data_IF_795913495611
#
_entry.id   IF_795913495611
#
_cell.length_a   1.000
_cell.length_b   1.000
_cell.length_c   1.000
_cell.angle_alpha   90.00
_cell.angle_beta   90.00
_cell.angle_gamma   90.00
#
_symmetry.space_group_name_H-M   'P 1'
#
loop_
_entity.id
_entity.type
_entity.pdbx_description
1 polymer ?
#
# COMPACT_ATOMS: atom_id res chain seq x y z
N UNK A 1 5.20 19.34 -31.00
CA UNK A 1 4.97 17.72 -30.63
C UNK A 1 6.55 17.60 -28.94
N UNK A 2 6.18 17.56 -28.20
CA UNK A 2 7.02 17.17 -27.56
C UNK A 2 8.26 17.25 -27.24
N UNK A 3 8.94 18.17 -26.12
CA UNK A 3 9.74 17.30 -24.58
C UNK A 3 9.73 18.49 -24.25
N UNK A 4 9.36 18.54 -22.55
CA UNK A 4 10.01 19.13 -21.71
C UNK A 4 11.25 18.43 -21.14
N UNK A 5 12.03 19.34 -20.53
CA UNK A 5 13.52 19.16 -19.85
C UNK A 5 13.65 19.20 -18.56
N UNK A 6 13.19 18.35 -17.90
CA UNK A 6 13.20 18.12 -16.29
C UNK A 6 13.33 16.68 -15.68
N UNK A 7 13.84 15.96 -16.78
CA UNK A 7 14.44 14.52 -16.35
C UNK A 7 15.86 14.35 -16.00
N UNK A 8 16.49 15.94 -15.77
CA UNK A 8 18.34 15.93 -15.60
C UNK A 8 18.77 15.98 -14.38
N UNK A 9 18.06 15.28 -12.85
CA UNK A 9 19.42 15.44 -12.02
C UNK A 9 19.25 14.38 -11.13
N UNK A 10 19.05 12.96 -11.72
CA UNK A 10 19.28 11.51 -11.08
C UNK A 10 20.20 10.75 -11.86
N UNK A 11 21.01 11.22 -12.16
CA UNK A 11 22.15 10.19 -12.93
C UNK A 11 23.29 11.21 -12.93
N UNK A 12 24.15 11.31 -11.90
CA UNK A 12 25.34 11.25 -11.15
C UNK A 12 25.48 10.61 -10.12
N UNK A 13 27.26 9.63 -10.21
CA UNK A 13 27.63 8.84 -9.18
C UNK A 13 27.83 7.86 -9.15
N UNK A 14 27.77 6.57 -9.93
CA UNK A 14 28.56 5.13 -9.43
C UNK A 14 29.54 4.75 -10.36
N UNK A 15 30.64 5.56 -9.50
CA UNK A 15 32.06 4.89 -9.41
C UNK A 15 32.77 4.68 -8.52
N UNK A 16 33.13 4.00 -7.37
CA UNK A 16 34.10 2.94 -7.89
C UNK A 16 33.74 1.47 -6.86
N UNK A 17 34.18 0.24 -7.29
CA UNK A 17 35.38 -0.30 -7.03
C UNK A 17 35.20 -1.92 -7.87
N UNK A 18 36.64 -2.21 -8.56
CA UNK A 18 36.69 -3.30 -9.30
C UNK A 18 36.50 -4.68 -8.66
N UNK A 19 36.40 -6.00 -9.58
CA UNK A 19 37.34 -6.34 -10.51
C UNK A 19 36.67 -6.88 -10.74
N UNK A 20 36.39 -6.50 -12.56
CA UNK A 20 35.56 -7.56 -13.26
C UNK A 20 35.05 -6.74 -14.16
N UNK A 21 35.92 -6.17 -15.59
CA UNK A 21 35.50 -5.18 -16.79
C UNK A 21 34.53 -5.96 -17.08
N UNK A 22 33.14 -5.20 -17.51
CA UNK A 22 32.34 -5.05 -18.50
C UNK A 22 31.99 -3.25 -18.86
N UNK A 23 32.52 -3.24 -20.05
CA UNK A 23 32.13 -1.63 -20.13
C UNK A 23 30.73 -1.56 -20.21
N UNK A 24 30.51 -0.44 -19.58
CA UNK A 24 28.83 0.17 -20.01
C UNK A 24 28.90 1.20 -21.40
N UNK A 25 28.55 0.51 -21.99
CA UNK A 25 28.34 1.45 -23.52
C UNK A 25 26.65 2.38 -23.34
N UNK A 26 26.97 3.99 -22.61
CA UNK A 26 26.45 4.48 -22.03
C UNK A 26 25.46 4.98 -23.83
N UNK A 27 26.08 5.06 -24.80
CA UNK A 27 24.58 5.28 -26.00
C UNK A 27 23.79 3.80 -26.13
N UNK A 28 23.80 3.05 -25.50
CA UNK A 28 22.65 1.84 -25.82
C UNK A 28 21.95 1.87 -24.40
N UNK A 29 21.57 2.37 -23.38
CA UNK A 29 21.12 1.51 -22.30
C UNK A 29 20.99 0.32 -21.56
N UNK A 30 22.28 -0.25 -21.65
CA UNK A 30 21.94 -1.78 -21.53
C UNK A 30 22.73 -2.46 -20.04
N UNK A 31 22.36 -2.76 -18.79
CA UNK A 31 23.18 -3.12 -18.03
C UNK A 31 23.83 -4.49 -17.82
N UNK A 32 24.66 -4.84 -17.44
CA UNK A 32 25.07 -5.92 -18.11
C UNK A 32 25.24 -6.99 -16.31
N UNK A 33 24.21 -8.24 -16.95
CA UNK A 33 24.16 -8.89 -15.27
C UNK A 33 25.35 -10.67 -15.64
N UNK A 34 25.45 -10.79 -14.54
CA UNK A 34 26.31 -11.93 -14.40
C UNK A 34 25.52 -12.89 -15.14
N UNK A 35 26.85 -14.00 -15.71
CA UNK A 35 26.60 -14.77 -16.81
C UNK A 35 25.27 -15.89 -16.43
N UNK A 36 24.74 -15.94 -15.05
CA UNK A 36 24.02 -17.17 -14.67
C UNK A 36 22.45 -16.49 -14.81
N UNK A 37 22.70 -14.86 -15.17
CA UNK A 37 21.10 -14.16 -15.10
C UNK A 37 20.82 -14.13 -16.62
N UNK A 38 21.38 -14.31 -17.71
CA UNK A 38 21.18 -13.83 -18.86
C UNK A 38 19.71 -14.65 -19.61
N UNK A 39 19.84 -15.90 -19.10
CA UNK A 39 18.86 -16.74 -19.44
C UNK A 39 17.58 -16.36 -18.99
N UNK A 40 17.52 -15.36 -17.82
CA UNK A 40 16.23 -15.32 -17.12
C UNK A 40 15.33 -14.09 -16.81
N UNK A 41 16.35 -13.13 -18.14
CA UNK A 41 16.02 -11.82 -18.74
C UNK A 41 16.27 -11.51 -20.25
N UNK A 42 15.19 -11.49 -21.05
CA UNK A 42 15.28 -11.29 -22.37
C UNK A 42 15.17 -9.42 -22.59
N UNK A 43 15.92 -8.67 -23.55
CA UNK A 43 15.55 -7.17 -23.92
C UNK A 43 15.02 -7.33 -25.18
N UNK A 44 13.99 -7.17 -25.77
CA UNK A 44 13.30 -7.10 -27.01
C UNK A 44 14.84 -6.88 -27.79
N UNK A 45 14.36 -7.54 -29.04
CA UNK A 45 14.69 -7.34 -30.06
C UNK A 45 16.29 -8.02 -30.82
N UNK A 46 16.00 -8.49 -32.21
CA UNK A 46 16.97 -9.39 -32.82
C UNK A 46 16.72 -10.87 -32.30
N UNK A 47 16.21 -11.73 -32.89
CA UNK A 47 16.24 -11.97 -34.80
C UNK A 47 15.13 -12.46 -35.57
N UNK A 48 14.54 -12.06 -36.69
CA UNK A 48 13.74 -12.83 -37.32
C UNK A 48 14.36 -13.62 -38.24
N UNK A 49 13.62 -15.41 -37.88
CA UNK A 49 13.38 -16.22 -39.05
C UNK A 49 13.77 -17.43 -37.76
N UNK A 50 12.43 -18.39 -38.43
CA UNK A 50 12.25 -19.62 -37.76
C UNK A 50 11.73 -19.85 -36.49
N UNK A 51 10.82 -19.73 -36.31
CA UNK A 51 9.90 -20.69 -35.36
C UNK A 51 7.90 -20.21 -34.72
N UNK A 52 7.63 -19.96 -35.86
CA UNK A 52 6.22 -19.26 -35.39
C UNK A 52 4.76 -20.54 -35.44
N UNK A 53 5.03 -21.08 -33.76
CA UNK A 53 3.96 -21.92 -33.62
C UNK A 53 4.50 -22.44 -32.24
N UNK A 54 5.72 -22.55 -31.56
CA UNK A 54 5.79 -22.66 -30.49
C UNK A 54 6.26 -21.60 -29.13
N UNK A 55 6.34 -20.58 -30.09
CA UNK A 55 6.49 -19.26 -28.71
C UNK A 55 5.22 -18.77 -27.97
N UNK A 56 4.13 -18.97 -28.93
CA UNK A 56 2.90 -18.15 -28.56
C UNK A 56 1.99 -18.83 -27.31
N UNK A 57 2.95 -19.89 -26.69
CA UNK A 57 2.05 -20.68 -25.70
C UNK A 57 3.36 -20.24 -24.19
N UNK A 58 4.54 -19.83 -24.34
CA UNK A 58 5.28 -19.46 -23.01
C UNK A 58 5.24 -17.94 -23.20
N UNK A 59 4.77 -16.85 -23.74
CA UNK A 59 4.81 -15.27 -23.13
C UNK A 59 3.84 -15.25 -22.26
N UNK A 60 3.23 -15.50 -21.44
CA UNK A 60 2.17 -15.84 -20.34
C UNK A 60 2.66 -14.98 -18.66
N UNK A 61 3.90 -15.54 -18.57
CA UNK A 61 3.96 -15.63 -17.03
C UNK A 61 5.31 -14.70 -16.62
N UNK A 62 5.91 -13.80 -17.31
CA UNK A 62 6.53 -12.53 -17.00
C UNK A 62 6.31 -11.50 -16.24
N UNK A 63 7.08 -11.19 -15.11
CA UNK A 63 6.13 -10.21 -14.27
C UNK A 63 7.79 -8.98 -14.40
N UNK A 64 7.04 -8.01 -14.13
CA UNK A 64 7.96 -6.76 -13.99
C UNK A 64 7.49 -6.69 -12.68
N UNK A 65 9.22 -6.36 -12.05
CA UNK A 65 9.09 -6.15 -10.91
C UNK A 65 10.41 -4.94 -10.68
N UNK A 66 10.69 -3.53 -10.00
CA UNK A 66 11.54 -2.71 -9.92
C UNK A 66 12.02 -2.53 -11.66
N UNK A 67 11.17 -2.09 -12.70
CA UNK A 67 11.93 -2.22 -14.22
C UNK A 67 12.72 -3.55 -14.80
N UNK A 68 12.51 -4.89 -14.25
CA UNK A 68 13.11 -5.94 -14.56
C UNK A 68 11.64 -7.05 -14.67
N UNK A 69 12.09 -7.74 -16.22
CA UNK A 69 10.92 -8.96 -16.29
C UNK A 69 11.55 -10.05 -15.55
N UNK A 70 10.94 -10.49 -14.61
CA UNK A 70 11.12 -11.74 -14.51
C UNK A 70 10.02 -13.17 -14.82
N UNK A 71 10.82 -13.92 -15.21
CA UNK A 71 10.06 -15.07 -15.10
C UNK A 71 10.04 -15.84 -13.88
N UNK A 72 9.15 -16.13 -13.30
CA UNK A 72 8.55 -16.99 -11.95
C UNK A 72 9.05 -18.32 -12.08
N UNK A 73 7.93 -18.77 -13.16
CA UNK A 73 8.58 -20.47 -13.72
C UNK A 73 10.36 -20.68 -13.76
N UNK A 74 11.08 -19.70 -14.19
CA UNK A 74 12.34 -19.54 -14.79
C UNK A 74 13.08 -19.57 -13.53
N UNK A 75 12.60 -18.88 -12.12
CA UNK A 75 13.20 -18.72 -11.05
C UNK A 75 12.89 -20.18 -10.05
N UNK A 76 11.85 -20.65 -10.12
CA UNK A 76 11.15 -22.01 -9.50
C UNK A 76 12.34 -23.50 -10.40
N UNK A 77 12.31 -23.42 -11.91
CA UNK A 77 13.05 -23.94 -11.99
C UNK A 77 14.45 -24.19 -11.67
N UNK A 78 15.18 -22.79 -11.77
CA UNK A 78 16.33 -22.93 -11.23
C UNK A 78 16.52 -23.51 -9.71
N UNK A 79 15.41 -22.96 -9.02
CA UNK A 79 15.74 -23.48 -7.76
C UNK A 79 15.76 -25.18 -7.36
N UNK A 80 15.20 -25.88 -8.36
CA UNK A 80 14.91 -27.30 -8.23
C UNK A 80 16.55 -27.76 -8.61
N UNK A 81 17.18 -26.86 -10.03
CA UNK A 81 18.32 -27.40 -9.94
C UNK A 81 19.18 -27.61 -8.70
N UNK A 82 18.88 -26.99 -7.96
CA UNK A 82 19.76 -27.41 -6.39
C UNK A 82 19.28 -28.71 -5.52
N UNK A 83 20.59 -29.58 -5.24
CA UNK A 83 20.64 -30.79 -4.31
C UNK A 83 19.54 -30.35 -3.10
N UNK A 84 18.86 -31.52 -2.87
CA UNK A 84 17.86 -31.31 -1.57
C UNK A 84 16.49 -30.60 -2.70
N UNK A 85 16.56 -30.01 -3.13
CA UNK A 85 15.12 -29.70 -3.69
C UNK A 85 14.38 -30.37 -4.50
N UNK A 86 13.17 -30.51 -4.00
CA UNK A 86 12.09 -32.14 -4.69
C UNK A 86 10.99 -31.06 -5.53
N UNK A 87 10.69 -29.94 -5.18
CA UNK A 87 9.79 -29.12 -6.21
C UNK A 87 10.43 -27.67 -5.45
N UNK A 88 9.73 -26.76 -6.41
CA UNK A 88 10.12 -25.22 -6.52
C UNK A 88 8.33 -24.35 -6.78
N UNK A 89 8.21 -23.46 -6.33
CA UNK A 89 7.14 -22.39 -6.52
C UNK A 89 7.47 -20.77 -6.46
N UNK A 90 7.75 -19.95 -7.51
CA UNK A 90 7.62 -18.60 -7.47
C UNK A 90 6.44 -18.17 -7.24
N UNK A 91 6.28 -17.12 -6.81
CA UNK A 91 4.98 -16.03 -6.63
C UNK A 91 4.92 -15.03 -6.58
N UNK A 92 4.23 -13.95 -7.03
CA UNK A 92 4.79 -12.29 -6.42
C UNK A 92 3.97 -12.00 -5.68
N UNK A 93 4.51 -11.35 -4.32
CA UNK A 93 3.62 -10.15 -3.63
C UNK A 93 4.60 -9.03 -3.73
N UNK A 94 3.26 -8.07 -4.54
CA UNK A 94 3.73 -6.58 -4.36
C UNK A 94 4.98 -6.66 -4.68
N UNK A 95 5.98 -6.16 -4.05
CA UNK A 95 7.61 -5.54 -4.97
C UNK A 95 8.49 -6.95 -4.94
N UNK A 96 7.81 -8.02 -4.07
CA UNK A 96 9.09 -8.85 -3.59
C UNK A 96 8.07 -10.29 -4.38
N UNK A 97 9.03 -11.00 -4.42
CA UNK A 97 9.12 -12.77 -4.70
C UNK A 97 9.08 -14.04 -3.80
N UNK A 98 8.34 -14.62 -3.79
CA UNK A 98 8.27 -15.63 -2.87
C UNK A 98 8.78 -16.96 -3.27
N UNK A 99 9.61 -17.54 -3.22
CA UNK A 99 10.03 -18.65 -3.87
C UNK A 99 9.75 -19.69 -2.72
N UNK A 100 8.84 -20.17 -2.84
CA UNK A 100 8.48 -21.79 -2.03
C UNK A 100 9.48 -22.65 -2.69
N UNK A 101 9.81 -23.79 -1.49
CA UNK A 101 10.91 -24.79 -1.92
C UNK A 101 10.58 -25.97 -1.33
N UNK A 102 10.33 -27.35 -1.52
CA UNK A 102 9.84 -28.71 -0.81
C UNK A 102 11.62 -29.37 -0.54
N UNK A 103 11.93 -29.01 0.57
CA UNK A 103 13.56 -29.41 1.12
C UNK A 103 13.27 -31.20 1.93
N UNK A 104 14.23 -31.93 1.54
CA UNK A 104 14.14 -32.80 2.47
C UNK A 104 15.00 -33.13 3.72
N UNK A 105 15.86 -31.73 3.69
CA UNK A 105 16.72 -31.04 4.66
C UNK A 105 17.49 -30.01 4.67
N UNK A 106 16.65 -29.81 6.01
CA UNK A 106 16.58 -27.89 5.82
C UNK A 106 17.27 -26.78 5.95
N UNK A 107 19.09 -27.41 6.76
CA UNK A 107 19.84 -25.99 7.38
C UNK A 107 20.70 -25.71 6.21
N UNK A 108 21.22 -26.40 5.12
CA UNK A 108 21.73 -26.03 4.44
C UNK A 108 21.50 -25.30 3.23
N UNK A 109 20.45 -25.71 2.36
CA UNK A 109 20.28 -25.33 1.13
C UNK A 109 19.13 -23.69 1.64
N UNK A 110 18.65 -23.22 2.23
CA UNK A 110 18.54 -22.10 2.84
C UNK A 110 19.17 -20.75 2.35
N UNK A 111 20.56 -21.64 2.94
CA UNK A 111 21.83 -20.14 2.58
C UNK A 111 22.52 -20.09 1.69
N UNK A 112 22.58 -21.47 0.85
CA UNK A 112 23.15 -21.52 -0.35
C UNK A 112 22.03 -21.08 -1.25
N UNK A 113 20.87 -21.17 -1.69
CA UNK A 113 20.08 -20.57 -2.34
C UNK A 113 19.80 -19.06 -2.29
N UNK A 114 19.47 -18.23 -1.44
CA UNK A 114 19.76 -17.18 -0.90
C UNK A 114 20.70 -16.41 -1.41
N UNK A 115 22.48 -16.89 -1.41
CA UNK A 115 23.71 -16.55 -2.06
C UNK A 115 23.58 -16.35 -3.44
N UNK A 116 22.93 -17.42 -3.91
CA UNK A 116 23.06 -17.76 -5.58
C UNK A 116 21.76 -17.16 -6.29
N UNK A 117 20.80 -16.85 -5.87
CA UNK A 117 19.36 -16.04 -6.43
C UNK A 117 19.21 -15.22 -6.25
N UNK A 118 19.34 -14.35 -4.97
CA UNK A 118 18.85 -13.12 -4.29
C UNK A 118 20.03 -12.01 -4.52
N UNK A 119 21.14 -12.16 -6.07
CA UNK A 119 21.73 -10.87 -6.53
C UNK A 119 20.71 -10.06 -7.39
N UNK A 120 20.32 -8.63 -6.38
CA UNK A 120 19.78 -7.79 -6.92
C UNK A 120 18.25 -7.74 -6.77
N UNK A 121 17.70 -9.31 -6.65
CA UNK A 121 15.61 -9.60 -6.22
C UNK A 121 15.36 -9.12 -5.01
N UNK A 122 14.16 -8.65 -4.63
CA UNK A 122 13.52 -8.90 -3.31
C UNK A 122 13.15 -10.42 -3.15
N UNK A 123 13.65 -11.14 -3.13
CA UNK A 123 13.59 -13.12 -3.13
C UNK A 123 13.44 -13.19 -1.54
N UNK A 124 11.77 -13.74 -1.38
CA UNK A 124 12.16 -14.10 0.46
C UNK A 124 11.91 -16.08 -0.03
N UNK A 125 12.81 -16.94 0.38
CA UNK A 125 12.91 -18.10 0.52
C UNK A 125 12.41 -18.71 1.61
N UNK A 126 11.34 -19.96 1.41
CA UNK A 126 10.26 -20.24 2.19
C UNK A 126 10.54 -21.87 2.51
N UNK A 127 11.04 -22.53 2.86
CA UNK A 127 11.15 -24.02 2.66
C UNK A 127 9.87 -24.47 3.11
N UNK A 128 9.59 -25.86 2.49
CA UNK A 128 7.69 -26.32 2.89
C UNK A 128 8.35 -27.49 3.10
N UNK A 129 8.42 -28.17 4.17
CA UNK A 129 8.14 -29.89 4.75
C UNK A 129 7.40 -30.86 3.81
N UNK A 130 6.02 -29.95 3.58
CA UNK A 130 4.83 -30.49 3.24
C UNK A 130 4.13 -30.25 2.25
N UNK A 131 4.64 -30.88 1.10
CA UNK A 131 4.58 -30.24 -0.44
C UNK A 131 2.89 -29.67 -1.06
N UNK A 132 1.90 -29.07 -0.30
CA UNK A 132 0.22 -29.02 -0.78
C UNK A 132 0.30 -29.25 -2.18
N UNK A 133 -0.84 -30.11 -2.77
CA UNK A 133 -0.88 -30.44 -4.17
C UNK A 133 -2.35 -30.70 -4.11
N UNK A 134 -3.16 -30.33 -5.64
CA UNK A 134 -4.30 -30.23 -5.54
C UNK A 134 -4.40 -31.43 -6.37
N UNK A 135 -6.12 -32.06 -5.83
CA UNK A 135 -6.25 -33.14 -6.69
C UNK A 135 -5.81 -33.43 -7.65
N UNK A 136 -5.03 -32.71 -9.01
CA UNK A 136 -4.91 -32.72 -10.03
C UNK A 136 -3.40 -33.15 -9.81
N UNK A 137 -2.23 -33.14 -8.77
CA UNK A 137 -0.94 -32.91 -8.87
C UNK A 137 0.09 -31.83 -8.41
N UNK A 138 -0.58 -31.20 -8.95
CA UNK A 138 -0.12 -29.57 -8.94
C UNK A 138 0.29 -28.86 -7.80
N UNK A 139 1.02 -28.38 -7.38
CA UNK A 139 1.11 -27.81 -6.45
C UNK A 139 -0.07 -26.50 -5.99
N UNK A 140 -0.37 -26.11 -4.89
CA UNK A 140 -1.44 -25.84 -4.58
C UNK A 140 -1.35 -24.21 -4.15
N UNK A 141 -1.17 -23.37 -4.92
CA UNK A 141 -0.77 -22.15 -4.68
C UNK A 141 -1.69 -21.10 -3.30
N UNK A 142 -3.34 -21.72 -3.18
CA UNK A 142 -3.54 -21.22 -2.12
C UNK A 142 -3.03 -21.58 -0.71
N UNK A 143 -3.09 -22.86 -0.43
CA UNK A 143 -2.26 -23.75 0.50
C UNK A 143 -0.95 -23.24 0.86
N UNK A 144 -0.20 -23.02 -0.35
CA UNK A 144 1.25 -22.29 0.06
C UNK A 144 1.44 -20.99 0.52
N UNK A 145 0.08 -19.84 -0.14
CA UNK A 145 0.09 -18.66 0.76
C UNK A 145 -0.59 -18.98 2.00
N UNK A 146 -1.50 -19.94 2.38
CA UNK A 146 -1.92 -19.79 4.27
C UNK A 146 -0.39 -20.37 4.61
N UNK A 147 0.10 -21.53 4.23
CA UNK A 147 1.25 -21.80 4.80
C UNK A 147 2.34 -20.24 5.31
N UNK A 148 2.61 -19.50 3.97
CA UNK A 148 3.36 -18.38 4.34
C UNK A 148 2.63 -17.14 5.21
N UNK A 149 1.35 -17.70 5.30
CA UNK A 149 0.26 -16.43 6.00
C UNK A 149 0.35 -17.07 7.75
N UNK A 150 0.33 -18.32 7.90
CA UNK A 150 0.20 -18.83 9.21
C UNK A 150 2.06 -19.04 9.88
N UNK A 151 2.51 -18.84 8.61
CA UNK A 151 4.25 -18.57 9.47
C UNK A 151 4.35 -17.56 9.73
N UNK A 152 4.21 -17.55 11.02
CA UNK A 152 4.33 -16.05 11.87
C UNK A 152 6.53 -16.20 11.47
N UNK A 153 6.52 -15.61 10.33
CA UNK A 153 8.12 -15.15 10.06
C UNK A 153 8.31 -14.52 11.58
N UNK A 154 8.64 -15.67 12.53
CA UNK A 154 9.11 -14.41 14.22
C UNK A 154 10.02 -14.07 13.52
N UNK A 155 10.79 -13.28 12.38
CA UNK A 155 12.35 -12.77 13.00
C UNK A 155 12.40 -12.30 14.31
N UNK A 156 13.60 -13.12 14.53
CA UNK A 156 13.88 -12.73 16.18
C UNK A 156 14.93 -11.99 15.68
N UNK A 157 15.30 -11.60 17.18
CA UNK A 157 16.79 -10.48 17.01
C UNK A 157 17.94 -11.17 16.58
N UNK A 158 17.85 -12.68 16.65
CA UNK A 158 19.05 -13.28 16.21
C UNK A 158 19.60 -13.30 14.81
N UNK A 159 17.99 -13.63 14.20
CA UNK A 159 17.63 -13.37 12.81
C UNK A 159 18.42 -12.04 11.80
N UNK A 160 17.26 -10.95 12.94
CA UNK A 160 18.36 -9.47 12.78
C UNK A 160 19.60 -9.41 12.69
N UNK A 161 19.78 -9.79 13.78
CA UNK A 161 21.58 -9.88 14.05
C UNK A 161 22.31 -10.54 12.95
N UNK A 162 21.94 -11.48 12.67
CA UNK A 162 22.64 -12.18 11.43
C UNK A 162 22.75 -11.36 10.28
N UNK A 163 21.84 -10.98 9.63
CA UNK A 163 21.01 -10.08 8.83
C UNK A 163 22.46 -8.84 8.79
N UNK A 164 22.77 -8.18 9.79
CA UNK A 164 23.50 -7.08 10.26
C UNK A 164 25.29 -6.82 10.33
N UNK A 165 25.43 -8.55 10.97
CA UNK A 165 27.11 -9.41 10.27
C UNK A 165 27.74 -9.06 9.43
N UNK A 166 26.90 -8.97 8.14
CA UNK A 166 27.59 -8.87 7.08
C UNK A 166 27.47 -7.56 6.54
N UNK A 167 26.96 -6.59 7.44
CA UNK A 167 27.11 -5.10 7.36
C UNK A 167 28.24 -4.42 8.25
N UNK A 168 28.83 -5.63 9.35
CA UNK A 168 30.02 -4.79 10.09
C UNK A 168 28.78 -3.70 11.37
N UNK A 169 27.70 -4.50 11.44
CA UNK A 169 26.65 -3.71 12.45
C UNK A 169 26.33 -4.34 13.53
N UNK A 170 26.39 -4.10 15.27
CA UNK A 170 25.76 -4.87 15.68
C UNK A 170 24.85 -3.99 16.62
N UNK A 171 23.97 -4.53 16.18
CA UNK A 171 22.72 -4.30 16.38
C UNK A 171 22.25 -3.91 18.23
N UNK A 172 23.06 -4.44 19.09
CA UNK A 172 23.30 -4.07 20.34
C UNK A 172 23.86 -3.27 21.13
N UNK A 173 25.35 -3.27 20.40
CA UNK A 173 26.48 -2.37 21.01
C UNK A 173 26.46 -0.75 20.07
N UNK A 174 25.50 -1.05 19.20
CA UNK A 174 26.00 0.68 18.19
C UNK A 174 24.21 1.67 18.36
N UNK A 175 23.17 0.90 19.37
CA UNK A 175 22.15 1.37 19.34
C UNK A 175 21.60 2.90 19.00
N UNK A 176 22.96 3.58 19.49
CA UNK A 176 22.87 5.33 19.57
C UNK A 176 23.33 5.67 18.24
N UNK A 177 24.59 4.81 17.16
CA UNK A 177 25.00 5.10 16.15
C UNK A 177 24.09 5.08 15.01
N UNK A 178 24.69 6.45 13.90
CA UNK A 178 23.74 6.40 12.88
C UNK A 178 24.46 5.36 11.44
N UNK A 179 22.90 4.97 10.94
CA UNK A 179 23.59 3.95 9.76
C UNK A 179 24.73 4.54 9.14
N UNK A 180 24.63 5.80 8.81
CA UNK A 180 25.43 6.61 8.17
C UNK A 180 27.32 6.80 8.34
N UNK A 181 26.85 7.15 10.58
CA UNK A 181 28.23 7.00 11.20
C UNK A 181 28.95 5.16 11.02
N UNK A 182 27.64 4.49 10.83
CA UNK A 182 28.30 3.02 10.72
C UNK A 182 29.18 2.55 8.84
N UNK A 183 29.44 3.47 8.12
CA UNK A 183 29.65 3.21 6.57
C UNK A 183 28.71 2.84 6.13
N UNK A 184 27.22 2.86 6.58
CA UNK A 184 25.99 2.44 5.71
C UNK A 184 25.57 3.42 4.13
N UNK A 185 25.90 3.35 2.91
CA UNK A 185 25.99 3.78 1.82
C UNK A 185 24.83 3.56 1.37
N UNK A 186 24.30 4.47 0.20
CA UNK A 186 22.99 4.27 -0.48
C UNK A 186 23.01 2.70 -1.15
N UNK A 187 23.90 2.00 -1.34
CA UNK A 187 23.35 0.38 -2.01
C UNK A 187 23.13 0.01 -0.88
N UNK A 188 23.67 -0.21 -0.34
CA UNK A 188 23.63 -1.00 1.10
C UNK A 188 22.34 -0.38 1.93
N UNK A 189 22.17 0.48 2.17
CA UNK A 189 20.36 1.20 2.65
C UNK A 189 19.74 0.77 1.75
N UNK A 190 19.65 0.61 0.24
CA UNK A 190 18.98 -0.20 -0.58
C UNK A 190 18.39 -1.63 -0.19
N UNK A 191 19.48 -1.80 -0.53
CA UNK A 191 19.72 -3.52 0.23
C UNK A 191 18.89 -4.30 1.20
N UNK A 192 19.13 -2.94 2.69
CA UNK A 192 18.68 -3.71 3.74
C UNK A 192 16.91 -2.78 4.12
N UNK A 193 16.93 -1.84 3.48
CA UNK A 193 15.28 -1.47 2.85
C UNK A 193 14.49 -3.02 2.38
N UNK A 194 15.00 -3.57 1.38
CA UNK A 194 14.40 -4.63 0.35
C UNK A 194 14.16 -6.18 1.74
N UNK A 195 15.22 -5.77 2.80
CA UNK A 195 15.36 -6.77 3.30
C UNK A 195 14.36 -6.95 4.88
N UNK A 196 14.31 -5.52 5.07
CA UNK A 196 13.05 -5.44 6.47
C UNK A 196 12.19 -4.45 6.63
N UNK A 197 11.78 -3.72 5.21
CA UNK A 197 10.52 -3.12 5.23
C UNK A 197 9.04 -4.06 5.17
N UNK A 198 9.51 -5.30 4.79
CA UNK A 198 8.02 -6.18 5.24
C UNK A 198 8.25 -6.41 6.92
N UNK A 199 9.02 -6.09 7.78
CA UNK A 199 8.93 -6.05 9.27
C UNK A 199 8.59 -4.67 9.73
N UNK A 200 8.59 -3.62 8.82
CA UNK A 200 8.15 -2.53 9.43
C UNK A 200 6.84 -2.13 10.49
N UNK A 201 6.70 -1.65 11.57
CA UNK A 201 5.51 -1.53 12.38
C UNK A 201 4.49 -0.72 11.17
N UNK A 202 4.71 0.43 10.85
CA UNK A 202 4.34 1.48 9.91
C UNK A 202 4.41 1.21 8.54
N UNK A 203 3.19 1.41 8.37
CA UNK A 203 3.39 0.94 6.41
C UNK A 203 4.16 1.98 5.40
N UNK A 204 4.17 3.22 6.12
CA UNK A 204 5.12 4.45 4.96
C UNK A 204 5.91 4.97 6.04
N UNK A 205 6.43 3.97 6.91
CA UNK A 205 7.79 4.71 7.26
C UNK A 205 8.82 5.02 6.26
N UNK A 206 9.30 5.63 5.69
CA UNK A 206 10.08 6.07 5.04
C UNK A 206 12.00 5.60 4.77
N UNK A 207 11.53 4.54 5.09
CA UNK A 207 12.75 3.45 5.59
C UNK A 207 14.13 3.48 4.87
N UNK A 208 14.19 3.71 3.65
CA UNK A 208 15.16 4.06 2.86
C UNK A 208 16.15 5.76 3.56
N UNK A 209 14.77 6.99 3.57
CA UNK A 209 15.37 8.10 4.03
C UNK A 209 15.63 8.26 5.40
N UNK A 210 15.35 7.05 5.81
CA UNK A 210 16.20 7.12 7.55
C UNK A 210 17.52 6.75 7.28
N UNK A 211 17.32 5.36 6.75
CA UNK A 211 18.79 4.36 6.82
C UNK A 211 19.99 5.72 6.30
N UNK A 212 19.42 6.31 5.05
CA UNK A 212 20.57 7.31 4.81
C UNK A 212 20.38 8.84 5.33
N UNK A 213 20.09 8.99 6.76
CA UNK A 213 19.47 10.31 7.59
C UNK A 213 21.26 10.10 8.36
N UNK A 214 21.22 11.95 8.78
CA UNK A 214 22.63 12.37 9.41
C UNK A 214 21.58 11.93 11.22
N UNK A 215 20.63 11.64 11.04
CA UNK A 215 19.54 11.23 12.13
C UNK A 215 19.09 9.82 12.96
N UNK A 216 19.28 9.00 11.46
CA UNK A 216 18.71 7.55 11.42
C UNK A 216 19.69 6.83 12.46
N UNK A 217 19.54 6.54 13.74
CA UNK A 217 19.89 5.56 14.25
C UNK A 217 20.06 4.03 14.43
N UNK A 218 20.18 3.11 15.09
CA UNK A 218 19.74 1.39 14.97
C UNK A 218 18.94 1.42 15.59
N UNK A 219 18.94 2.30 17.44
CA UNK A 219 17.19 2.18 18.24
C UNK A 219 16.65 2.33 17.34
N UNK A 220 16.04 3.59 16.99
CA UNK A 220 15.30 4.05 16.15
C UNK A 220 14.55 3.18 15.40
N UNK A 221 15.57 2.60 14.69
CA UNK A 221 15.06 1.95 13.27
C UNK A 221 14.59 -0.20 14.07
N UNK A 222 15.16 -0.29 15.22
CA UNK A 222 15.06 -1.23 16.04
C UNK A 222 13.44 -1.25 16.39
N UNK A 223 13.42 0.18 16.51
CA UNK A 223 12.08 0.83 17.27
C UNK A 223 10.74 0.75 16.13
N UNK A 224 11.29 1.11 14.85
CA UNK A 224 9.94 1.01 13.55
C UNK A 224 10.25 -0.35 13.24
N UNK A 225 10.77 -1.64 13.64
CA UNK A 225 10.97 -2.84 13.67
C UNK A 225 9.92 -3.23 14.44
N UNK A 226 9.30 -2.88 15.50
CA UNK A 226 8.97 -3.55 16.76
C UNK A 226 9.80 -3.88 17.64
N UNK A 227 11.27 -4.55 17.84
CA UNK A 227 12.26 -5.00 17.87
C UNK A 227 12.99 -5.16 19.41
N UNK A 228 12.67 -3.35 19.87
CA UNK A 228 13.24 -3.11 21.10
C UNK A 228 12.70 -3.70 22.65
N UNK A 229 13.56 -4.20 23.23
CA UNK A 229 13.32 -4.27 24.75
C UNK A 229 12.06 -4.62 25.69
N UNK A 230 11.46 -5.85 25.61
CA UNK A 230 11.12 -6.67 26.54
C UNK A 230 10.46 -8.15 25.73
N UNK A 231 10.82 -8.68 24.94
CA UNK A 231 10.58 -9.89 24.31
C UNK A 231 10.64 -11.31 24.92
N UNK A 232 10.44 -11.08 26.29
CA UNK A 232 9.92 -12.94 27.09
C UNK A 232 8.95 -13.57 25.92
N UNK A 233 9.24 -14.45 24.90
CA UNK A 233 8.65 -15.62 24.37
C UNK A 233 7.26 -15.78 24.17
N UNK A 234 6.72 -15.34 23.53
CA UNK A 234 5.42 -15.24 22.68
C UNK A 234 5.48 -16.30 21.29
N UNK A 235 5.00 -17.23 21.60
CA UNK A 235 4.21 -18.20 20.36
C UNK A 235 2.97 -17.94 20.54
N UNK A 236 2.29 -17.64 19.36
CA UNK A 236 1.51 -17.18 18.39
C UNK A 236 0.61 -17.79 18.19
N UNK A 237 -1.01 -17.02 19.36
CA UNK A 237 -2.41 -18.01 18.98
C UNK A 237 -2.80 -16.29 18.56
N UNK A 238 -3.52 -15.58 17.77
CA UNK A 238 -4.27 -14.43 17.16
C UNK A 238 -5.46 -15.13 17.38
N UNK A 239 -6.45 -14.98 18.64
CA UNK A 239 -7.02 -14.29 19.13
C UNK A 239 -6.80 -12.56 19.52
N UNK A 240 -7.46 -11.71 18.89
CA UNK A 240 -7.10 -10.10 19.57
C UNK A 240 -8.29 -10.32 21.14
N UNK A 241 -7.17 -10.75 21.91
CA UNK A 241 -7.82 -10.15 23.57
C UNK A 241 -7.59 -8.78 23.69
N UNK A 242 -9.10 -8.01 23.33
CA UNK A 242 -8.71 -6.43 23.31
C UNK A 242 -8.67 -6.40 25.17
N UNK A 243 -7.21 -5.94 25.41
CA UNK A 243 -6.73 -5.56 27.05
C UNK A 243 -7.37 -3.79 27.04
N UNK A 244 -8.72 -3.47 27.39
CA UNK A 244 -8.99 -2.59 27.97
C UNK A 244 -8.18 -2.21 29.15
N UNK A 245 -6.60 -1.74 29.22
CA UNK A 245 -6.55 -1.02 30.30
C UNK A 245 -6.94 0.09 31.02
N UNK A 246 -7.67 0.32 32.16
CA UNK A 246 -7.87 1.22 32.83
C UNK A 246 -7.03 2.16 33.48
N UNK A 247 -7.07 3.34 32.60
CA UNK A 247 -6.12 4.78 33.62
C UNK A 247 -6.66 4.38 35.31
N UNK A 248 -5.77 4.45 35.73
CA UNK A 248 -6.08 4.80 36.78
C UNK A 248 -6.60 6.15 37.68
N UNK A 249 -8.01 6.06 37.34
CA UNK A 249 -8.70 7.25 37.51
C UNK A 249 -10.22 6.30 37.71
N UNK A 250 -10.62 5.16 37.85
CA UNK A 250 -12.17 4.83 38.48
C UNK A 250 -13.12 5.55 37.08
N UNK A 251 -12.40 4.55 35.62
CA UNK A 251 -13.75 4.03 34.74
C UNK A 251 -13.95 2.86 34.54
N UNK A 252 -15.14 2.38 34.63
CA UNK A 252 -15.33 1.02 34.49
C UNK A 252 -15.17 1.01 32.99
N UNK A 253 -14.75 0.36 31.97
CA UNK A 253 -15.03 0.26 30.51
C UNK A 253 -14.55 -0.57 29.92
N UNK A 254 -16.01 -1.38 29.34
CA UNK A 254 -16.52 -2.65 28.87
C UNK A 254 -16.50 -2.54 27.10
N UNK A 255 -15.68 -3.32 27.10
CA UNK A 255 -16.15 -3.97 25.46
C UNK A 255 -17.66 -4.58 25.49
N UNK A 256 -18.53 -3.77 24.65
CA UNK A 256 -19.71 -4.28 24.29
C UNK A 256 -20.17 -4.51 22.85
N UNK A 257 -19.24 -4.97 21.64
CA UNK A 257 -19.55 -5.70 20.15
C UNK A 257 -17.83 -4.98 19.70
N UNK A 258 -17.37 -5.83 18.45
CA UNK A 258 -16.89 -5.48 18.03
C UNK A 258 -17.39 -5.59 16.22
N UNK A 259 -17.08 -5.16 15.11
CA UNK A 259 -16.80 -5.35 13.48
C UNK A 259 -16.06 -5.27 12.71
N UNK A 260 -15.98 -6.46 12.23
CA UNK A 260 -14.43 -6.59 11.45
C UNK A 260 -15.16 -6.09 9.68
N UNK A 261 -14.61 -5.23 9.21
CA UNK A 261 -14.56 -4.46 8.05
C UNK A 261 -13.56 -4.91 6.82
N UNK A 262 -12.40 -6.04 7.51
CA UNK A 262 -11.88 -6.32 6.75
C UNK A 262 -10.43 -6.62 6.60
N UNK A 263 -10.23 -4.60 6.38
CA UNK A 263 -8.79 -4.27 6.04
C UNK A 263 -8.85 -2.73 7.07
N UNK A 264 -7.62 -1.79 7.19
CA UNK A 264 -7.71 -0.75 7.32
C UNK A 264 -8.69 0.17 7.43
N UNK A 265 -9.18 1.07 8.58
CA UNK A 265 -10.25 1.72 8.86
C UNK A 265 -9.64 3.46 9.01
N UNK A 266 -9.50 4.40 8.03
CA UNK A 266 -9.27 5.60 8.46
C UNK A 266 -10.42 6.77 8.04
N UNK A 267 -10.96 6.27 8.13
CA UNK A 267 -12.87 7.30 7.78
C UNK A 267 -13.14 6.97 9.35
N UNK A 268 -13.63 8.31 9.95
CA UNK A 268 -14.26 8.55 10.92
C UNK A 268 -15.58 7.70 11.14
N UNK A 269 -16.12 6.62 12.18
CA UNK A 269 -17.42 6.30 11.85
C UNK A 269 -18.29 7.34 12.43
N UNK A 270 -19.52 7.23 11.69
CA UNK A 270 -20.45 8.73 11.93
C UNK A 270 -22.28 8.06 12.14
N UNK A 271 -22.44 8.61 13.09
CA UNK A 271 -23.63 8.22 13.89
C UNK A 271 -24.44 9.17 14.00
N UNK A 272 -25.73 8.73 12.99
CA UNK A 272 -26.89 9.36 12.54
C UNK A 272 -28.06 8.17 12.62
N UNK A 273 -29.51 9.12 13.56
CA UNK A 273 -30.22 8.46 13.35
C UNK A 273 -30.12 7.26 13.96
N UNK A 274 -29.49 6.82 14.84
CA UNK A 274 -29.47 5.08 15.78
C UNK A 274 -28.84 4.38 14.66
N UNK A 275 -27.98 4.98 13.89
CA UNK A 275 -27.30 4.28 12.57
C UNK A 275 -26.22 5.00 12.54
N UNK A 276 -24.82 3.86 12.64
CA UNK A 276 -23.13 3.74 12.56
C UNK A 276 -23.65 3.69 10.93
N UNK A 277 -22.58 4.74 10.77
CA UNK A 277 -21.95 4.34 8.93
C UNK A 277 -20.51 4.44 9.47
N UNK A 278 -19.90 3.58 8.50
CA UNK A 278 -18.71 3.34 8.40
C UNK A 278 -18.07 3.04 7.16
N UNK A 279 -16.70 3.24 6.34
CA UNK A 279 -15.94 2.89 5.38
C UNK A 279 -14.53 2.41 5.85
N UNK A 280 -13.93 1.18 4.76
CA UNK A 280 -12.98 1.04 4.78
C UNK A 280 -12.31 0.61 3.18
N UNK A 281 -10.73 0.30 3.76
CA UNK A 281 -9.80 0.01 2.63
C UNK A 281 -10.16 -1.43 2.10
N UNK A 282 -11.18 -1.93 2.21
CA UNK A 282 -11.50 -3.06 1.84
C UNK A 282 -12.70 -3.13 0.60
N UNK A 283 -13.05 -1.25 0.34
CA UNK A 283 -14.41 -0.94 -0.37
C UNK A 283 -15.52 -0.97 0.50
N UNK A 284 -15.58 -1.53 1.35
CA UNK A 284 -16.84 -2.22 2.13
C UNK A 284 -17.34 -0.92 3.08
N UNK A 285 -18.46 -0.32 2.85
CA UNK A 285 -19.45 0.77 3.05
C UNK A 285 -20.02 -0.17 4.06
N UNK A 286 -20.45 -0.09 5.41
CA UNK A 286 -21.81 -0.33 6.14
C UNK A 286 -22.48 0.33 6.97
N UNK A 287 -23.78 0.23 7.30
CA UNK A 287 -24.53 0.40 8.35
C UNK A 287 -24.97 -0.55 9.34
N UNK A 288 -24.48 0.03 10.31
CA UNK A 288 -24.56 -0.49 11.48
C UNK A 288 -25.61 -0.12 12.36
N UNK A 289 -26.39 -1.22 13.52
CA UNK A 289 -27.35 -0.01 14.68
C UNK A 289 -26.27 -0.24 16.00
N UNK A 290 -26.73 0.67 16.68
CA UNK A 290 -25.45 1.27 17.45
C UNK A 290 -25.00 -0.31 18.91
N UNK A 291 -25.87 -1.51 18.56
CA UNK A 291 -25.38 -2.61 19.13
C UNK A 291 -24.28 -3.44 18.23
N UNK A 292 -23.74 -3.08 17.04
CA UNK A 292 -23.04 -3.62 16.27
C UNK A 292 -23.79 -4.44 15.21
N UNK A 293 -25.09 -4.55 15.71
CA UNK A 293 -25.79 -5.42 14.00
C UNK A 293 -26.08 -4.85 12.99
N UNK A 294 -25.70 -5.41 11.89
CA UNK A 294 -25.48 -4.89 10.35
C UNK A 294 -26.49 -4.77 9.87
N UNK A 295 -27.15 -3.39 9.73
CA UNK A 295 -28.41 -2.72 8.84
C UNK A 295 -28.27 -3.41 7.09
N UNK A 296 -26.93 -2.96 6.56
CA UNK A 296 -26.77 -3.08 5.08
C UNK A 296 -25.47 -2.72 5.18
N UNK A 297 -24.62 -3.01 3.92
CA UNK A 297 -23.47 -2.93 3.44
C UNK A 297 -23.75 -3.16 1.45
N UNK A 298 -22.64 -2.41 1.39
CA UNK A 298 -22.35 -1.63 -0.14
C UNK A 298 -20.98 -1.94 -0.51
N UNK A 299 -20.43 -2.37 -1.31
CA UNK A 299 -18.81 -2.61 -2.09
C UNK A 299 -18.54 -1.44 -2.98
N UNK A 300 -17.83 -0.54 -2.93
CA UNK A 300 -16.95 0.34 -3.38
C UNK A 300 -15.89 -0.04 -4.77
N UNK A 301 -15.91 0.15 -5.82
CA UNK A 301 -14.72 -0.12 -6.68
C UNK A 301 -13.19 0.35 -5.91
N UNK A 302 -13.14 1.01 -4.61
CA UNK A 302 -11.65 1.61 -4.40
C UNK A 302 -12.14 1.81 -2.32
N UNK A 303 -11.13 1.95 -1.88
CA UNK A 303 -10.88 2.00 -0.05
C UNK A 303 -11.64 3.63 -0.04
N UNK A 304 -12.45 3.24 0.99
CA UNK A 304 -13.26 4.29 1.68
C UNK A 304 -12.54 5.06 2.56
N UNK A 305 -11.76 5.88 2.23
CA UNK A 305 -10.99 7.35 3.35
C UNK A 305 -11.22 8.35 3.62
N UNK A 306 -12.71 8.40 2.81
CA UNK A 306 -13.22 10.05 3.39
C UNK A 306 -14.33 9.59 4.14
N UNK A 307 -14.29 10.54 5.50
CA UNK A 307 -15.61 10.08 6.50
C UNK A 307 -16.92 10.47 5.76
N UNK A 308 -17.42 9.40 5.99
CA UNK A 308 -19.20 10.09 4.69
C UNK A 308 -19.39 10.78 5.84
N UNK A 309 -20.60 11.88 5.63
CA UNK A 309 -21.55 12.51 5.99
C UNK A 309 -23.60 12.12 5.86
N UNK A 310 -23.52 12.34 6.70
CA UNK A 310 -25.40 11.95 6.69
C UNK A 310 -26.23 13.25 6.92
N UNK A 311 -27.03 13.31 6.42
CA UNK A 311 -28.15 14.42 6.68
C UNK A 311 -29.33 14.54 5.75
N UNK A 312 -30.65 14.26 6.71
CA UNK A 312 -31.97 14.01 5.51
C UNK A 312 -31.99 12.96 4.80
N UNK A 313 -31.62 11.56 5.68
CA UNK A 313 -31.85 10.71 4.95
C UNK A 313 -30.74 10.44 4.17
N UNK A 314 -29.94 11.14 3.65
CA UNK A 314 -29.10 11.02 2.85
C UNK A 314 -27.22 11.06 3.15
N UNK A 315 -26.52 10.12 2.64
CA UNK A 315 -25.25 9.81 2.66
C UNK A 315 -24.46 10.43 1.91
N UNK A 316 -23.25 10.91 1.77
CA UNK A 316 -22.37 11.44 1.07
C UNK A 316 -21.25 10.65 1.45
N UNK A 317 -20.40 10.02 0.16
CA UNK A 317 -19.21 9.19 0.91
C UNK A 317 -18.25 9.30 -0.40
N UNK A 318 -17.15 9.60 -0.08
CA UNK A 318 -15.65 9.54 -1.50
C UNK A 318 -14.68 8.02 -1.10
N UNK A 319 -14.77 8.46 -2.70
CA UNK A 319 -14.03 7.26 -2.59
C UNK A 319 -12.89 6.93 -3.54
N UNK A 320 -12.06 6.17 -3.07
CA UNK A 320 -10.57 5.78 -4.12
C UNK A 320 -10.87 5.79 -5.56
N UNK A 321 -11.49 5.17 -6.05
CA UNK A 321 -12.21 4.91 -7.20
C UNK A 321 -12.96 6.33 -7.88
N UNK A 322 -12.40 7.80 -7.04
CA UNK A 322 -12.74 8.74 -7.46
C UNK A 322 -14.32 9.44 -7.81
N UNK A 323 -14.85 8.28 -7.38
CA UNK A 323 -16.58 9.27 -7.57
C UNK A 323 -16.84 8.93 -5.90
N UNK A 324 -17.80 10.32 -5.88
CA UNK A 324 -18.80 10.85 -4.61
C UNK A 324 -19.98 9.86 -4.72
N UNK A 325 -20.17 8.91 -3.87
CA UNK A 325 -21.40 8.04 -3.71
C UNK A 325 -22.26 9.28 -3.07
N UNK A 326 -23.76 9.22 -3.06
CA UNK A 326 -25.12 9.71 -2.55
C UNK A 326 -26.12 8.10 -2.52
N UNK A 327 -26.15 7.91 -0.95
CA UNK A 327 -26.62 7.03 -0.69
C UNK A 327 -28.27 7.08 0.21
N UNK A 328 -28.88 6.23 -0.03
CA UNK A 328 -30.24 6.23 0.97
C UNK A 328 -29.46 5.80 1.94
N UNK A 329 -29.95 6.72 3.09
CA UNK A 329 -29.47 6.06 4.74
C UNK A 329 -30.28 4.88 5.05
N UNK A 330 -31.80 4.25 4.81
CA UNK A 330 -32.04 3.29 5.13
C UNK A 330 -32.07 2.27 4.63
N UNK A 331 -31.48 1.70 2.97
CA UNK A 331 -31.33 1.27 1.97
C UNK A 331 -29.89 1.03 2.12
N UNK A 332 -29.13 2.08 1.82
CA UNK A 332 -27.83 1.79 1.03
C UNK A 332 -27.90 2.01 -0.15
N UNK A 333 -28.51 2.02 -0.36
CA UNK A 333 -28.84 2.06 -2.16
C UNK A 333 -28.50 3.40 -2.09
N UNK A 334 -27.74 3.25 -3.90
CA UNK A 334 -26.87 4.37 -4.37
C UNK A 334 -28.16 4.78 -5.57
N UNK A 335 -28.06 6.58 -4.82
CA UNK A 335 -29.68 7.45 -5.15
C UNK A 335 -28.76 8.07 -6.20
N UNK A 336 -27.13 8.07 -6.11
CA UNK A 336 -26.66 9.02 -7.50
C UNK A 336 -24.81 9.13 -7.32
N UNK A 337 -24.45 9.13 -8.05
CA UNK A 337 -22.99 8.95 -8.05
C UNK A 337 -22.31 9.92 -8.79
N UNK A 338 -20.79 10.71 -8.65
CA UNK A 338 -20.41 11.89 -9.35
C UNK A 338 -18.99 11.77 -9.60
N UNK A 339 -18.80 11.59 -10.70
CA UNK A 339 -17.32 11.43 -10.92
C UNK A 339 -16.44 12.76 -11.03
N UNK A 340 -15.65 12.28 -9.98
CA UNK A 340 -14.24 13.33 -10.25
C UNK A 340 -13.00 13.10 -11.42
N UNK A 341 -11.98 13.90 -11.47
CA UNK A 341 -10.57 13.21 -12.05
C UNK A 341 -9.58 12.47 -11.44
N UNK A 342 -9.86 12.41 -10.13
CA UNK A 342 -9.11 11.75 -9.00
C UNK A 342 -9.80 11.24 -8.04
N UNK A 343 -9.10 10.83 -6.82
CA UNK A 343 -9.43 10.11 -5.78
C UNK A 343 -10.19 11.41 -4.93
N UNK A 344 -11.12 11.09 -4.06
CA UNK A 344 -11.95 11.63 -3.18
C UNK A 344 -11.21 10.93 -1.81
N UNK A 345 -10.56 11.95 -1.28
CA UNK A 345 -10.46 11.78 0.61
C UNK A 345 -10.89 12.87 1.62
N UNK A 346 -11.12 13.75 0.73
CA UNK A 346 -11.78 15.09 1.77
C UNK A 346 -13.09 14.22 2.09
N UNK A 347 -13.34 14.23 3.35
CA UNK A 347 -14.70 14.27 3.97
C UNK A 347 -15.93 15.41 3.46
N UNK A 348 -16.94 15.19 2.89
CA UNK A 348 -17.94 15.96 2.13
C UNK A 348 -18.73 16.37 3.48
N UNK A 349 -19.18 17.87 2.94
CA UNK A 349 -20.14 18.57 3.66
C UNK A 349 -21.67 19.13 2.64
N UNK A 350 -22.50 18.37 3.68
CA UNK A 350 -24.04 18.80 3.46
C UNK A 350 -24.28 19.74 3.87
N UNK A 351 -24.99 20.50 3.22
CA UNK A 351 -24.99 22.31 3.33
C UNK A 351 -26.79 21.75 2.69
N UNK A 352 -27.27 23.41 3.00
CA UNK A 352 -28.62 24.03 2.63
C UNK A 352 -29.54 22.82 2.46
N UNK A 353 -29.68 21.84 4.07
CA UNK A 353 -30.51 20.90 4.61
C UNK A 353 -30.03 19.53 3.59
N UNK A 354 -29.05 19.76 3.37
CA UNK A 354 -28.79 18.18 2.75
C UNK A 354 -29.11 18.10 1.21
N UNK A 355 -29.46 19.34 0.64
CA UNK A 355 -29.84 19.76 -0.69
C UNK A 355 -28.98 19.87 -1.65
N UNK A 356 -27.43 20.24 -1.18
CA UNK A 356 -26.14 20.55 -1.44
C UNK A 356 -24.62 19.61 -0.98
N UNK A 357 -23.89 19.64 -1.58
CA UNK A 357 -22.67 18.70 -1.09
C UNK A 357 -21.51 19.46 -1.54
N UNK A 358 -20.86 20.15 -0.73
CA UNK A 358 -19.39 20.69 -0.66
C UNK A 358 -18.27 19.54 -0.60
N UNK A 359 -17.21 19.54 -1.12
CA UNK A 359 -15.87 18.60 -1.10
C UNK A 359 -14.76 19.27 -2.35
N UNK A 360 -14.07 18.43 -1.52
CA UNK A 360 -12.66 18.08 -2.26
C UNK A 360 -11.87 16.88 -3.02
N UNK A 361 -11.52 17.09 -3.97
CA UNK A 361 -11.03 16.20 -4.36
C UNK A 361 -9.71 15.99 -4.74
N UNK A 362 -8.56 15.14 -5.01
CA UNK A 362 -6.81 14.92 -5.54
C UNK A 362 -6.87 15.15 -6.77
N UNK A 363 -8.19 15.75 -7.39
CA UNK A 363 -7.87 16.42 -9.33
C UNK A 363 -7.80 17.80 -8.44
N UNK A 364 -7.69 18.51 -7.78
CA UNK A 364 -7.24 19.54 -7.17
C UNK A 364 -8.50 20.45 -7.49
N UNK A 365 -9.48 20.00 -7.51
CA UNK A 365 -10.99 20.98 -6.94
C UNK A 365 -11.58 20.73 -6.04
N UNK A 366 -12.02 21.72 -6.10
CA UNK A 366 -13.36 22.41 -4.87
C UNK A 366 -14.72 22.24 -5.50
N UNK A 367 -15.33 21.11 -5.19
CA UNK A 367 -16.78 21.42 -6.11
C UNK A 367 -17.84 21.91 -4.91
N UNK A 368 -18.84 22.16 -5.57
CA UNK A 368 -20.18 22.19 -4.67
C UNK A 368 -21.35 21.43 -6.12
N UNK A 369 -21.50 21.05 -5.15
CA UNK A 369 -23.03 19.73 -6.32
C UNK A 369 -24.80 20.56 -5.46
N UNK A 370 -25.45 20.14 -6.16
CA UNK A 370 -26.59 19.85 -6.24
C UNK A 370 -27.87 18.61 -6.30
N UNK A 371 -27.52 18.38 -5.34
CA UNK A 371 -27.88 16.14 -5.08
C UNK A 371 -28.99 15.96 -5.28
N UNK A 372 -30.78 17.32 -5.40
CA UNK A 372 -31.72 17.05 -6.01
C UNK A 372 -31.66 16.93 -7.54
N UNK A 373 -31.01 17.61 -7.91
CA UNK A 373 -30.73 17.92 -9.81
C UNK A 373 -29.63 17.35 -10.51
N UNK A 374 -28.91 16.67 -9.62
CA UNK A 374 -27.89 16.01 -9.61
C UNK A 374 -26.60 16.51 -10.49
N UNK A 375 -26.47 17.75 -10.21
CA UNK A 375 -25.32 18.53 -11.20
C UNK A 375 -24.45 19.34 -10.42
N UNK A 376 -22.96 20.00 -11.39
CA UNK A 376 -22.53 20.92 -10.70
C UNK A 376 -22.61 22.30 -10.61
N UNK A 377 -23.04 22.82 -9.39
CA UNK A 377 -23.03 24.17 -9.12
C UNK A 377 -21.92 25.01 -9.38
N UNK A 378 -20.82 24.81 -8.77
CA UNK A 378 -19.54 25.48 -9.25
C UNK A 378 -18.65 24.23 -8.92
N UNK A 379 -17.66 24.91 -9.52
CA UNK A 379 -16.00 24.34 -9.12
C UNK A 379 -14.96 25.41 -8.93
N UNK A 380 -13.99 25.26 -8.37
CA UNK A 380 -12.91 26.04 -8.43
C UNK A 380 -11.62 24.64 -8.40
N UNK A 381 -10.79 24.86 -9.67
CA UNK A 381 -9.38 24.56 -9.82
C UNK A 381 -8.56 25.35 -8.55
N UNK A 382 -7.66 24.39 -8.01
CA UNK A 382 -6.28 24.79 -7.02
C UNK A 382 -5.32 24.13 -7.55
N UNK A 383 -4.46 24.69 -7.11
CA UNK A 383 -3.00 24.23 -7.05
C UNK A 383 -2.50 22.63 -6.82
N UNK A 384 -3.10 22.61 -5.67
CA UNK A 384 -2.92 21.51 -5.05
C UNK A 384 -4.63 20.33 -4.68
N UNK A 385 -4.13 19.27 -4.46
CA UNK A 385 -5.15 18.53 -4.23
C UNK A 385 -5.64 18.83 -2.93
N UNK A 386 -6.88 18.40 -2.89
CA UNK A 386 -7.50 18.63 -1.59
C UNK A 386 -7.65 17.26 -0.24
N UNK A 387 -7.29 17.38 0.87
CA UNK A 387 -7.45 16.19 1.34
C UNK A 387 -8.60 17.08 2.83
N UNK A 388 -8.25 18.21 2.99
CA UNK A 388 -9.02 18.34 4.41
C UNK A 388 -10.40 18.67 4.25
N UNK A 389 -11.23 18.93 4.61
CA UNK A 389 -12.86 18.63 4.94
C UNK A 389 -12.40 20.38 4.38
N UNK A 390 -13.52 20.56 3.30
CA UNK A 390 -13.45 21.81 3.55
C UNK A 390 -14.95 22.58 4.56
N UNK A 391 -14.65 24.08 4.48
CA UNK A 391 -15.86 24.72 5.72
C UNK A 391 -16.73 25.86 5.24
N UNK A 392 -17.59 26.00 5.28
CA UNK A 392 -18.44 26.99 5.41
C UNK A 392 -18.82 27.64 6.57
N UNK A 393 -18.92 28.86 6.53
CA UNK A 393 -18.90 30.43 7.38
C UNK A 393 -19.16 31.33 6.85
N UNK A 394 -20.46 31.25 6.93
CA UNK A 394 -21.27 32.92 6.80
C UNK A 394 -21.59 32.33 4.70
N UNK A 395 -21.15 32.61 4.44
CA UNK A 395 -21.10 33.04 2.50
C UNK A 395 -19.55 32.39 2.20
N UNK A 396 -18.26 32.18 2.94
CA UNK A 396 -17.11 31.93 2.64
C UNK A 396 -17.06 30.30 2.95
N UNK A 397 -16.58 29.71 1.92
CA UNK A 397 -15.72 28.38 1.83
C UNK A 397 -14.28 28.78 1.73
N UNK A 398 -13.67 27.55 3.40
CA UNK A 398 -12.52 27.62 3.75
C UNK A 398 -11.97 26.26 3.12
N UNK A 399 -10.69 26.06 2.50
CA UNK A 399 -10.34 24.99 2.07
C UNK A 399 -8.62 24.72 2.22
N UNK A 400 -7.84 23.91 2.84
CA UNK A 400 -7.20 23.49 2.33
C UNK A 400 -6.16 22.23 1.39
N UNK A 401 -4.95 23.28 0.79
CA UNK A 401 -4.75 22.26 0.00
C UNK A 401 -3.40 21.00 0.21
N UNK A 402 -2.96 20.11 -0.65
CA UNK A 402 -1.36 19.03 -0.45
C UNK A 402 -0.59 19.88 -0.89
N UNK A 403 -1.08 21.38 -1.19
CA UNK A 403 0.58 22.12 -1.82
C UNK A 403 0.99 23.29 -0.57
N UNK A 404 0.05 23.44 0.08
CA UNK A 404 0.23 24.64 1.61
C UNK A 404 -0.61 25.55 1.39
N UNK A 405 -1.51 25.49 0.35
CA UNK A 405 -2.23 26.78 0.15
C UNK A 405 -3.40 26.95 1.41
N UNK A 406 -3.98 28.03 1.71
CA UNK A 406 -5.30 27.91 2.89
C UNK A 406 -5.88 28.88 1.90
N UNK A 407 -7.16 28.74 1.35
CA UNK A 407 -7.92 29.89 0.06
C UNK A 407 -9.44 29.60 1.00
N UNK A 408 -9.97 31.01 0.14
CA UNK A 408 -11.45 31.16 0.96
C UNK A 408 -11.57 31.60 -0.22
N UNK A 409 -13.26 31.14 -0.68
CA UNK A 409 -14.13 31.09 -1.38
C UNK A 409 -15.53 31.13 -1.37
N UNK A 410 -16.02 32.80 -2.10
CA UNK A 410 -17.69 33.22 -1.65
C UNK A 410 -18.42 32.29 -2.27
N UNK A 411 -19.11 32.05 -1.51
CA UNK A 411 -20.79 31.31 -2.65
C UNK A 411 -21.65 32.10 -2.51
N UNK A 412 -21.46 32.99 -3.50
CA UNK A 412 -23.13 33.64 -4.07
C UNK A 412 -23.80 32.95 -4.55
N UNK A 413 -25.22 32.53 -2.81
CA UNK A 413 -25.90 32.40 -3.33
C UNK A 413 -26.66 32.89 -4.32
N UNK A 414 -27.18 32.22 -5.56
CA UNK A 414 -28.19 33.01 -6.43
C UNK A 414 -29.66 32.86 -5.60
N UNK A 415 -30.36 33.84 -4.98
CA UNK A 415 -31.51 33.62 -4.78
C UNK A 415 -32.42 33.94 -5.90
N UNK A 416 -32.85 32.80 -6.41
CA UNK A 416 -34.03 32.83 -7.42
C UNK A 416 -34.92 33.92 -6.66
N UNK A 417 -34.97 35.63 -6.63
CA UNK A 417 -36.10 36.00 -6.26
C UNK A 417 -36.92 36.15 -7.22
N UNK A 418 -37.78 35.12 -7.35
CA UNK A 418 -38.86 35.16 -8.05
C UNK A 418 -40.49 36.20 -7.09
N UNK A 419 -39.74 37.52 -7.61
CA UNK A 419 -40.21 38.70 -7.28
C UNK A 419 -41.24 38.39 -8.96
N UNK A 420 -42.73 37.78 -8.66
CA UNK A 420 -43.52 38.14 -9.49
C UNK A 420 -43.88 39.35 -9.52
N UNK A 421 -43.04 40.50 -10.69
CA UNK A 421 -43.73 41.15 -11.21
C UNK A 421 -45.00 41.18 -12.30
N UNK A 422 -46.83 41.00 -11.53
CA UNK A 422 -47.43 41.04 -11.90
C UNK A 422 -47.75 42.34 -11.26
N UNK A 423 -48.13 43.45 -12.73
CA UNK A 423 -48.97 44.56 -12.29
C UNK A 423 -47.39 45.46 -12.05
N UNK A 424 -47.79 46.63 -13.86
CA UNK A 424 -48.60 47.70 -14.39
C UNK A 424 -47.52 47.81 -15.52
#
# INVERSE_FOLDING_TARGET
>A
LQNDRSAGIFLHQLLEIGNGKAPVDLTAGRISLPHNFCNLVTSKEEDATARTAIENRRASYQQKINGINISLSGLAQKAEEYDGIQSALALRRQQSILLFVHVTNSATVQTDLCKTLAVGLPLIVICVDNWPVTGNGKADRRKLMQIFEQKTLVFTMEDLSKLFENFKINLRTDQQMTFKDLGLDSSRAAELTLKTEHLLKQRNFPLLQYLLSDTGTIAGFLDALDFNQNVRERNIIHSREIRIKPIENSVNVKLLWEYDLGKCIDATPVVENGSIFLGSHSGRFVSLSLDGTKKWEIEFGGRIEATACCQNGIIAVGCYDGYLYFLDEKSGRIIWKFATGNVIKSPSVLIDAGNKCLFGSHDKCLYLLDIKNQMILWKVLCDGSILSSPVLTGTTVLCATLRGEFLGVELKIFIANFEESLIE
#
